data_IF_409858617482
#
_entry.id   IF_409858617482
#
_cell.length_a   1.000
_cell.length_b   1.000
_cell.length_c   1.000
_cell.angle_alpha   90.00
_cell.angle_beta   90.00
_cell.angle_gamma   90.00
#
_symmetry.space_group_name_H-M   'P 1'
#
loop_
_entity.id
_entity.type
_entity.pdbx_description
1 polymer ?
#
# COMPACT_ATOMS: atom_id res chain seq x y z
N UNK A 1 38.34 52.86 18.38
CA UNK A 1 36.75 52.62 17.89
C UNK A 1 36.94 50.76 18.12
N UNK A 2 36.46 50.02 19.32
CA UNK A 2 36.07 48.76 19.63
C UNK A 2 34.68 48.64 18.72
N UNK A 3 34.22 48.08 18.14
CA UNK A 3 33.29 47.42 17.75
C UNK A 3 32.41 46.07 18.88
N UNK A 4 32.28 46.27 19.98
CA UNK A 4 31.15 45.53 20.66
C UNK A 4 30.03 44.66 19.52
N UNK A 5 30.34 43.82 18.93
CA UNK A 5 29.08 43.07 18.57
C UNK A 5 28.86 42.62 19.62
N UNK A 6 27.14 42.75 19.97
CA UNK A 6 26.65 42.23 20.28
C UNK A 6 26.27 40.98 20.60
N UNK A 7 27.06 40.18 21.64
CA UNK A 7 26.80 38.83 21.33
C UNK A 7 25.55 38.09 22.20
N UNK A 8 23.98 38.22 21.68
CA UNK A 8 23.14 37.33 21.74
C UNK A 8 23.17 36.12 23.27
N UNK A 9 23.11 36.66 23.79
CA UNK A 9 23.24 35.56 25.23
C UNK A 9 21.94 34.51 25.51
N UNK A 10 22.61 33.14 24.83
CA UNK A 10 21.50 32.13 24.84
C UNK A 10 21.20 31.37 26.22
N UNK A 11 20.29 32.08 26.81
CA UNK A 11 19.75 31.61 28.29
C UNK A 11 19.20 29.97 28.42
N UNK A 12 18.90 29.61 27.22
CA UNK A 12 18.17 28.21 26.85
C UNK A 12 18.98 26.57 27.75
N UNK A 13 18.33 26.28 28.70
CA UNK A 13 19.48 25.59 29.58
C UNK A 13 19.15 23.97 28.96
N UNK A 14 18.76 24.06 27.75
CA UNK A 14 18.73 22.40 26.94
C UNK A 14 19.95 22.46 26.18
N UNK A 15 20.86 21.70 26.19
CA UNK A 15 22.11 21.20 25.36
C UNK A 15 22.05 20.78 24.54
N UNK A 16 20.83 20.25 23.80
CA UNK A 16 20.27 19.64 22.36
C UNK A 16 18.66 19.63 22.18
N UNK A 17 18.86 21.06 21.35
CA UNK A 17 18.04 21.56 20.52
C UNK A 17 17.32 20.30 19.52
N UNK A 18 16.11 19.67 20.12
CA UNK A 18 15.47 19.06 18.79
C UNK A 18 15.22 19.77 17.24
N UNK A 19 16.07 19.14 16.73
CA UNK A 19 16.10 19.69 15.14
C UNK A 19 14.75 19.41 14.50
N UNK A 20 14.53 20.13 14.31
CA UNK A 20 12.72 20.32 13.77
C UNK A 20 13.37 19.37 12.38
N UNK A 21 12.23 18.74 12.07
CA UNK A 21 12.01 17.33 11.08
C UNK A 21 12.12 18.03 9.95
N UNK A 22 12.70 17.77 8.72
CA UNK A 22 12.35 18.14 7.69
C UNK A 22 10.82 17.93 7.20
N UNK A 23 10.12 18.90 6.67
CA UNK A 23 8.48 18.29 6.25
C UNK A 23 8.49 17.65 5.02
N UNK A 24 9.34 17.91 4.43
CA UNK A 24 9.39 17.18 2.84
C UNK A 24 10.38 15.95 2.67
N UNK A 25 11.13 15.67 3.83
CA UNK A 25 11.91 14.20 4.13
C UNK A 25 10.98 13.16 3.71
N UNK A 26 9.53 13.34 4.30
CA UNK A 26 8.93 12.31 4.31
C UNK A 26 8.41 11.91 3.28
N UNK A 27 7.99 13.14 2.09
CA UNK A 27 7.64 12.67 1.08
C UNK A 27 8.68 12.09 -0.25
N UNK A 28 10.05 12.77 0.15
CA UNK A 28 11.15 12.28 -0.69
C UNK A 28 11.68 10.70 -0.41
N UNK A 29 11.55 10.93 1.10
CA UNK A 29 11.72 9.33 1.44
C UNK A 29 11.04 8.46 1.06
N UNK A 30 9.56 8.37 1.02
CA UNK A 30 8.75 7.57 0.69
C UNK A 30 9.21 7.07 -0.78
N UNK A 31 8.94 8.15 -1.71
CA UNK A 31 9.57 8.36 -3.15
C UNK A 31 10.62 7.66 -3.50
N UNK A 32 11.96 7.91 -2.91
CA UNK A 32 13.06 6.94 -3.08
C UNK A 32 12.93 5.57 -2.54
N UNK A 33 12.36 4.84 -1.40
CA UNK A 33 11.84 3.96 -0.85
C UNK A 33 11.08 3.21 -1.87
N UNK A 34 10.02 3.36 -2.71
CA UNK A 34 9.32 3.02 -3.70
C UNK A 34 9.77 2.80 -5.20
N UNK A 35 11.12 3.53 -5.27
CA UNK A 35 11.81 3.44 -6.52
C UNK A 35 12.80 2.33 -6.27
N UNK A 36 13.48 2.31 -5.25
CA UNK A 36 14.76 1.51 -4.81
C UNK A 36 15.48 1.81 -5.46
N UNK A 37 16.26 2.58 -6.73
CA UNK A 37 17.01 2.71 -7.69
C UNK A 37 18.21 2.76 -6.87
N UNK A 38 18.95 3.19 -5.80
CA UNK A 38 20.38 3.09 -5.44
C UNK A 38 20.05 1.86 -4.46
N UNK A 39 19.61 1.35 -4.59
CA UNK A 39 20.00 -0.19 -3.86
C UNK A 39 20.18 -1.61 -4.81
N UNK A 40 21.20 -2.03 -4.86
CA UNK A 40 21.37 -3.31 -5.71
C UNK A 40 20.17 -4.02 -6.08
N UNK A 41 19.61 -4.94 -7.26
CA UNK A 41 18.75 -5.87 -7.14
C UNK A 41 18.49 -7.01 -6.02
N UNK A 42 19.79 -7.53 -5.63
CA UNK A 42 19.99 -8.47 -4.92
C UNK A 42 19.50 -8.16 -3.43
N UNK A 43 19.58 -6.84 -3.18
CA UNK A 43 19.34 -6.32 -1.96
C UNK A 43 17.86 -5.62 -1.74
N UNK A 44 17.16 -5.68 -2.73
CA UNK A 44 16.03 -4.25 -2.60
C UNK A 44 14.88 -4.98 -2.00
N UNK A 45 14.49 -4.57 -1.18
CA UNK A 45 12.93 -5.11 -0.06
C UNK A 45 11.69 -5.28 -1.14
N UNK A 46 11.14 -6.38 -0.52
CA UNK A 46 9.89 -6.70 -2.09
C UNK A 46 9.00 -5.60 -1.60
N UNK A 47 9.11 -4.49 -1.55
CA UNK A 47 8.35 -2.97 -1.28
C UNK A 47 8.35 -2.44 -3.13
N UNK A 48 7.24 -1.50 -2.91
CA UNK A 48 7.10 -0.54 -3.53
C UNK A 48 7.12 -1.04 -5.35
N UNK A 49 7.51 -0.56 -6.43
CA UNK A 49 7.83 -1.19 -7.45
C UNK A 49 8.38 -2.62 -7.95
N UNK A 50 9.70 -2.61 -7.34
CA UNK A 50 9.99 -4.27 -6.89
C UNK A 50 9.28 -5.16 -6.58
N UNK A 51 8.64 -4.78 -6.07
CA UNK A 51 7.21 -5.83 -5.60
C UNK A 51 6.01 -6.19 -6.74
N UNK A 52 6.18 -5.07 -7.48
CA UNK A 52 4.93 -4.92 -8.54
C UNK A 52 5.58 -5.91 -9.51
N UNK A 53 6.68 -5.82 -9.93
CA UNK A 53 7.64 -7.02 -10.29
C UNK A 53 7.84 -8.30 -10.31
N UNK A 54 7.81 -8.29 -8.91
CA UNK A 54 7.68 -9.62 -7.99
C UNK A 54 6.95 -10.37 -8.29
N UNK A 55 5.81 -9.93 -8.44
CA UNK A 55 4.38 -10.60 -7.84
C UNK A 55 3.86 -11.00 -9.55
N UNK A 56 4.33 -10.06 -10.60
CA UNK A 56 4.16 -10.47 -12.02
C UNK A 56 4.84 -11.01 -12.63
N UNK A 57 5.78 -11.55 -12.23
CA UNK A 57 6.99 -12.40 -12.91
C UNK A 57 7.82 -13.46 -12.52
N UNK A 58 7.56 -14.65 -12.83
CA UNK A 58 8.21 -15.01 -14.08
C UNK A 58 6.66 -14.99 -15.29
N UNK A 59 6.45 -14.89 -15.96
CA UNK A 59 5.11 -15.25 -17.04
C UNK A 59 5.84 -16.11 -17.60
N UNK A 60 5.11 -17.53 -17.95
CA UNK A 60 5.72 -18.81 -18.23
C UNK A 60 4.10 -18.47 -19.80
N UNK A 61 4.33 -19.46 -20.72
CA UNK A 61 3.47 -19.53 -21.68
C UNK A 61 2.65 -20.67 -21.13
N UNK A 62 1.27 -20.72 -22.12
CA UNK A 62 0.38 -21.85 -21.30
C UNK A 62 0.50 -23.38 -21.58
N UNK A 63 1.84 -23.72 -21.94
CA UNK A 63 2.56 -24.79 -22.21
C UNK A 63 3.91 -24.90 -21.65
N UNK A 64 3.94 -23.72 -20.83
CA UNK A 64 5.34 -23.85 -20.04
C UNK A 64 6.68 -24.40 -20.85
N UNK A 65 6.47 -23.34 -22.42
CA UNK A 65 7.80 -24.31 -23.13
C UNK A 65 8.53 -22.34 -22.94
N UNK A 66 7.85 -21.60 -22.79
CA UNK A 66 8.93 -19.82 -22.85
C UNK A 66 8.00 -19.33 -21.91
N UNK A 67 9.94 -18.98 -20.94
CA UNK A 67 9.45 -18.33 -19.40
C UNK A 67 10.32 -16.87 -19.84
N UNK A 68 9.83 -16.05 -19.39
CA UNK A 68 10.03 -14.59 -19.00
C UNK A 68 10.39 -14.13 -17.80
N UNK A 69 11.27 -13.64 -17.72
CA UNK A 69 11.76 -13.66 -16.21
C UNK A 69 12.51 -12.12 -15.65
N UNK A 70 12.35 -11.75 -14.86
CA UNK A 70 12.57 -9.79 -14.51
C UNK A 70 14.34 -10.53 -13.90
N UNK A 71 15.11 -9.72 -14.39
CA UNK A 71 16.39 -9.61 -14.02
C UNK A 71 16.30 -7.98 -13.15
N UNK A 72 16.30 -6.99 -13.32
CA UNK A 72 16.43 -5.78 -13.11
C UNK A 72 15.57 -4.72 -13.55
N UNK A 73 15.21 -3.47 -13.37
CA UNK A 73 14.83 -2.63 -13.51
C UNK A 73 15.45 -0.49 -13.09
N UNK A 74 15.51 0.11 -14.43
CA UNK A 74 15.85 1.07 -14.05
C UNK A 74 15.71 2.24 -14.53
N UNK A 75 15.93 3.49 -14.45
CA UNK A 75 15.42 4.70 -14.90
C UNK A 75 16.54 5.12 -16.01
N UNK A 76 16.11 5.88 -17.33
CA UNK A 76 17.05 6.82 -17.94
C UNK A 76 16.70 8.41 -17.53
N UNK A 77 17.52 8.92 -17.74
CA UNK A 77 17.48 10.59 -17.56
C UNK A 77 16.24 11.58 -18.52
N UNK A 78 15.60 12.14 -17.48
CA UNK A 78 14.14 13.04 -17.98
C UNK A 78 14.54 13.40 -19.22
N UNK A 79 13.86 13.57 -20.17
CA UNK A 79 14.06 14.13 -21.63
C UNK A 79 13.89 15.60 -21.30
N UNK A 80 13.26 16.41 -20.68
CA UNK A 80 12.60 17.43 -20.55
C UNK A 80 13.62 18.41 -19.15
N UNK A 81 13.50 19.35 -18.39
CA UNK A 81 13.95 19.53 -17.96
C UNK A 81 12.42 19.88 -16.81
N UNK A 82 12.55 20.11 -15.73
CA UNK A 82 11.38 20.66 -15.25
C UNK A 82 10.81 22.29 -15.33
N UNK A 83 11.41 23.25 -15.61
CA UNK A 83 10.94 24.21 -16.24
C UNK A 83 10.30 24.36 -17.35
N UNK A 84 10.82 23.48 -18.28
CA UNK A 84 10.47 23.06 -19.92
C UNK A 84 9.20 22.44 -19.47
N UNK A 85 9.07 21.50 -18.51
CA UNK A 85 7.63 21.03 -18.81
C UNK A 85 6.29 22.23 -17.90
N UNK A 86 7.38 22.77 -16.90
CA UNK A 86 6.21 23.92 -16.14
C UNK A 86 6.15 24.69 -17.63
N UNK A 87 6.52 25.24 -18.40
CA UNK A 87 6.46 26.00 -19.63
C UNK A 87 5.70 25.44 -20.75
N UNK A 88 6.14 24.37 -21.18
CA UNK A 88 4.88 23.50 -22.32
C UNK A 88 3.98 22.61 -21.45
N UNK A 89 3.87 22.73 -20.58
CA UNK A 89 2.68 22.31 -20.08
C UNK A 89 2.74 20.82 -19.95
N UNK A 90 3.97 19.84 -20.03
CA UNK A 90 4.47 18.73 -19.67
C UNK A 90 4.01 18.54 -18.44
N UNK A 91 4.72 16.53 -18.23
CA UNK A 91 4.98 16.26 -17.13
C UNK A 91 6.23 15.93 -17.22
N UNK A 92 6.79 16.13 -15.85
CA UNK A 92 8.19 16.22 -15.82
C UNK A 92 8.42 14.09 -15.59
N UNK A 93 8.86 13.66 -15.96
CA UNK A 93 8.75 12.05 -15.98
C UNK A 93 10.47 11.28 -16.37
N UNK A 94 10.05 10.28 -16.02
CA UNK A 94 11.41 9.98 -16.68
C UNK A 94 11.07 8.16 -16.94
N UNK A 95 12.02 7.89 -18.42
CA UNK A 95 11.87 6.67 -19.04
C UNK A 95 12.28 5.22 -18.06
N UNK A 96 10.94 4.12 -17.67
CA UNK A 96 11.14 3.22 -17.01
C UNK A 96 11.81 2.15 -18.02
N UNK A 97 12.70 1.37 -17.56
CA UNK A 97 12.97 -0.06 -18.59
C UNK A 97 13.02 -1.02 -17.81
N UNK A 98 13.02 -2.16 -17.97
CA UNK A 98 13.31 -2.90 -17.17
C UNK A 98 13.78 -4.05 -18.14
N UNK A 99 15.16 -4.72 -17.60
CA UNK A 99 15.98 -5.73 -18.03
C UNK A 99 15.16 -7.56 -17.99
N UNK A 100 14.59 -7.85 -19.22
CA UNK A 100 14.07 -9.23 -19.10
C UNK A 100 14.67 -10.35 -19.94
N UNK A 101 14.86 -11.37 -19.01
CA UNK A 101 15.42 -12.39 -20.14
C UNK A 101 14.12 -13.67 -20.44
N UNK A 102 13.99 -14.00 -21.36
CA UNK A 102 13.64 -14.61 -21.77
C UNK A 102 14.58 -16.20 -23.02
N UNK A 103 14.21 -17.58 -22.19
CA UNK A 103 14.43 -18.80 -22.32
C UNK A 103 13.49 -19.60 -22.60
N UNK A 104 13.55 -20.66 -23.18
CA UNK A 104 12.91 -21.76 -23.27
C UNK A 104 13.18 -23.04 -22.72
N UNK A 105 12.48 -23.46 -22.20
CA UNK A 105 12.40 -24.69 -20.98
C UNK A 105 12.14 -25.96 -21.77
N UNK A 106 11.56 -26.02 -23.17
CA UNK A 106 11.67 -27.36 -23.79
C UNK A 106 12.95 -27.98 -24.14
N UNK A 107 12.67 -29.37 -24.39
CA UNK A 107 14.10 -29.88 -24.62
C UNK A 107 14.36 -29.71 -25.84
N UNK A 108 12.78 -29.97 -26.41
CA UNK A 108 12.27 -30.28 -28.21
C UNK A 108 13.09 -28.89 -28.95
N UNK A 109 13.14 -27.56 -27.95
CA UNK A 109 13.56 -26.25 -29.02
C UNK A 109 15.30 -26.17 -28.00
N UNK A 110 15.80 -27.00 -28.09
CA UNK A 110 17.57 -26.38 -27.45
C UNK A 110 18.02 -25.86 -28.22
N UNK A 111 17.62 -25.34 -29.81
CA UNK A 111 18.21 -24.26 -30.67
C UNK A 111 17.73 -22.81 -29.91
N UNK A 112 16.98 -22.72 -29.26
CA UNK A 112 16.81 -21.55 -28.81
C UNK A 112 17.84 -20.58 -27.96
N UNK A 113 18.52 -19.64 -28.29
CA UNK A 113 19.17 -18.77 -27.65
C UNK A 113 18.42 -18.01 -26.48
N UNK A 114 19.13 -17.86 -25.08
CA UNK A 114 18.06 -16.78 -24.27
C UNK A 114 18.31 -15.69 -24.75
N UNK A 115 17.33 -14.90 -24.66
CA UNK A 115 17.38 -13.29 -25.44
C UNK A 115 17.55 -12.57 -23.59
N UNK A 116 18.30 -11.31 -23.54
CA UNK A 116 18.34 -10.73 -22.44
C UNK A 116 18.40 -9.46 -22.93
N UNK A 117 17.10 -8.91 -23.33
CA UNK A 117 16.84 -7.09 -23.38
C UNK A 117 16.39 -6.21 -22.74
N UNK A 118 16.99 -5.12 -22.69
CA UNK A 118 16.15 -3.78 -22.04
C UNK A 118 14.59 -3.41 -22.34
N UNK A 119 13.83 -3.97 -21.65
CA UNK A 119 12.43 -3.24 -22.70
C UNK A 119 12.03 -1.72 -22.05
N UNK A 120 11.64 -0.89 -22.86
CA UNK A 120 10.42 0.54 -22.28
C UNK A 120 9.45 0.03 -21.78
N UNK A 121 9.10 0.27 -20.62
CA UNK A 121 7.93 -0.23 -19.99
C UNK A 121 7.12 1.20 -20.34
N UNK A 122 7.68 2.36 -20.12
CA UNK A 122 6.89 3.88 -20.15
C UNK A 122 7.26 4.60 -19.28
N UNK A 123 7.02 5.71 -19.29
CA UNK A 123 7.49 7.12 -18.29
C UNK A 123 6.57 7.01 -17.48
N UNK A 124 7.72 7.07 -16.07
CA UNK A 124 6.68 7.75 -14.81
C UNK A 124 6.90 8.94 -14.24
N UNK A 125 6.40 9.85 -13.78
CA UNK A 125 6.39 10.87 -13.18
C UNK A 125 6.98 11.04 -11.78
N UNK A 126 8.36 11.51 -11.86
CA UNK A 126 9.34 11.87 -10.95
C UNK A 126 9.56 13.03 -10.04
N UNK A 127 9.51 12.75 -8.64
CA UNK A 127 9.51 14.11 -7.92
C UNK A 127 10.57 14.68 -7.91
N UNK A 128 10.29 15.95 -8.14
CA UNK A 128 11.32 17.38 -7.93
C UNK A 128 11.90 17.24 -6.60
N UNK A 129 13.35 17.96 -6.11
CA UNK A 129 13.55 18.53 -4.67
C UNK A 129 13.07 18.85 -4.02
N UNK A 130 11.90 19.57 -4.26
CA UNK A 130 10.99 20.26 -3.41
C UNK A 130 9.65 18.97 -3.27
N UNK A 131 9.82 17.96 -3.48
CA UNK A 131 8.71 16.98 -2.87
C UNK A 131 7.67 17.22 -3.91
N UNK A 132 7.47 18.05 -5.48
CA UNK A 132 6.84 17.85 -6.18
C UNK A 132 6.50 17.24 -7.13
N UNK A 133 4.91 16.58 -7.60
CA UNK A 133 5.34 16.25 -9.25
C UNK A 133 4.94 17.46 -9.96
N UNK A 134 4.95 17.48 -11.39
CA UNK A 134 4.70 18.08 -12.08
C UNK A 134 4.05 17.67 -13.53
N UNK A 135 2.87 17.64 -13.17
CA UNK A 135 1.90 17.13 -14.13
C UNK A 135 1.12 18.30 -14.82
N UNK A 136 1.55 17.97 -16.50
CA UNK A 136 0.56 19.10 -16.88
C UNK A 136 0.88 20.35 -17.17
N UNK A 137 2.65 20.71 -16.60
CA UNK A 137 2.63 22.00 -16.26
C UNK A 137 2.70 22.58 -14.91
N UNK A 138 1.38 21.65 -13.93
CA UNK A 138 1.06 22.27 -13.10
C UNK A 138 2.23 21.48 -11.85
N UNK A 139 2.42 22.49 -10.17
CA UNK A 139 3.21 21.37 -9.67
C UNK A 139 2.28 21.03 -8.72
N UNK A 140 2.65 19.92 -8.23
CA UNK A 140 1.28 19.10 -7.55
C UNK A 140 2.07 18.43 -6.40
N UNK A 141 1.64 18.37 -5.18
CA UNK A 141 1.58 17.55 -3.78
C UNK A 141 0.63 16.30 -3.46
N UNK A 142 1.43 15.35 -3.14
CA UNK A 142 0.55 14.31 -3.12
C UNK A 142 0.20 14.55 -0.97
N UNK A 143 -0.88 14.65 -0.56
CA UNK A 143 -1.33 15.07 0.27
C UNK A 143 -1.55 13.35 1.24
N UNK A 144 -0.76 13.59 2.43
CA UNK A 144 -1.33 12.75 3.55
C UNK A 144 -2.67 12.47 3.70
N UNK A 145 -2.99 11.10 3.63
CA UNK A 145 -4.76 11.13 4.10
C UNK A 145 -4.41 10.20 5.15
N UNK A 146 -5.22 10.64 6.37
CA UNK A 146 -5.19 10.24 7.47
C UNK A 146 -6.31 9.08 7.48
N UNK A 147 -6.23 7.94 7.72
CA UNK A 147 -7.10 6.57 7.08
C UNK A 147 -7.15 5.43 8.42
N UNK A 148 -8.03 5.32 8.72
CA UNK A 148 -8.40 4.20 9.97
C UNK A 148 -7.55 2.73 9.67
N UNK A 149 -6.91 2.65 10.44
CA UNK A 149 -6.00 1.25 10.36
C UNK A 149 -7.04 0.36 10.06
N UNK A 150 -6.71 -0.72 8.73
CA UNK A 150 -7.45 -2.08 9.08
C UNK A 150 -7.38 -2.78 9.90
N UNK A 151 -8.15 -3.87 10.33
CA UNK A 151 -8.57 -4.18 11.48
C UNK A 151 -9.35 -4.65 11.51
N UNK A 152 -9.75 -5.91 12.99
CA UNK A 152 -10.94 -5.42 13.22
C UNK A 152 -11.41 -5.38 14.74
N UNK A 153 -12.14 -4.69 14.99
CA UNK A 153 -12.30 -3.21 16.28
C UNK A 153 -13.53 -3.88 16.87
N UNK A 154 -13.52 -4.74 17.97
CA UNK A 154 -14.99 -5.57 18.84
C UNK A 154 -15.57 -3.87 19.89
N UNK A 155 -16.44 -3.78 19.88
CA UNK A 155 -17.29 -2.50 21.23
C UNK A 155 -18.58 -3.36 21.34
N UNK A 156 -18.76 -2.95 22.70
CA UNK A 156 -19.33 -3.15 23.51
C UNK A 156 -20.80 -1.69 23.55
N UNK A 157 -22.14 -2.11 23.57
CA UNK A 157 -23.16 -0.73 24.15
C UNK A 157 -23.91 -1.78 25.04
N UNK A 158 -24.41 -0.56 26.17
CA UNK A 158 -25.76 -1.13 26.62
C UNK A 158 -27.22 -0.32 26.37
N UNK A 159 -27.81 -1.37 25.97
CA UNK A 159 -28.85 -0.68 25.55
C UNK A 159 -29.84 -0.71 26.74
N UNK A 160 -31.22 0.16 26.60
CA UNK A 160 -32.10 0.99 27.29
C UNK A 160 -32.48 -0.25 28.70
N UNK A 161 -32.65 -1.21 28.15
CA UNK A 161 -33.40 -2.39 29.40
C UNK A 161 -32.02 -2.69 30.24
N UNK A 162 -30.92 -2.30 30.00
CA UNK A 162 -29.54 -3.38 30.92
C UNK A 162 -28.68 -3.97 29.56
N UNK A 163 -29.28 -4.44 28.90
CA UNK A 163 -28.78 -5.78 28.51
C UNK A 163 -27.76 -5.38 27.56
N UNK A 164 -25.94 -5.81 27.81
CA UNK A 164 -25.41 -5.53 27.26
C UNK A 164 -25.33 -6.28 25.54
N UNK A 165 -25.13 -5.19 24.66
CA UNK A 165 -24.97 -5.50 23.35
C UNK A 165 -23.50 -5.39 22.64
N UNK A 166 -23.11 -6.59 21.75
CA UNK A 166 -21.65 -6.29 21.66
C UNK A 166 -21.80 -6.41 19.98
N UNK A 167 -20.41 -5.96 19.01
CA UNK A 167 -20.35 -5.67 18.12
C UNK A 167 -18.74 -5.47 17.81
N UNK A 168 -18.61 -6.24 16.46
CA UNK A 168 -17.28 -6.70 15.79
C UNK A 168 -17.63 -5.54 14.43
N UNK A 169 -16.31 -5.23 13.86
CA UNK A 169 -16.02 -3.68 12.88
C UNK A 169 -15.02 -4.62 12.42
N UNK A 170 -14.85 -5.09 10.88
CA UNK A 170 -14.00 -5.25 10.65
C UNK A 170 -13.64 -4.05 9.18
N UNK A 171 -12.62 -3.56 9.07
CA UNK A 171 -12.11 -2.56 8.13
C UNK A 171 -11.21 -2.65 7.33
N UNK A 172 -11.19 -2.92 6.20
CA UNK A 172 -10.34 -3.06 5.27
C UNK A 172 -9.21 -2.09 4.57
N UNK A 173 -8.33 -2.63 4.12
CA UNK A 173 -7.01 -1.90 3.71
C UNK A 173 -8.28 -0.87 2.40
N UNK A 174 -9.08 -1.79 1.37
CA UNK A 174 -9.89 -0.93 0.87
C UNK A 174 -10.85 -1.78 0.08
N UNK A 175 -12.18 -1.65 0.02
CA UNK A 175 -13.04 -1.64 -0.07
C UNK A 175 -14.66 -1.19 1.01
N UNK A 176 -15.50 -2.09 1.24
CA UNK A 176 -16.99 -1.86 2.39
C UNK A 176 -16.58 -2.38 3.51
N UNK A 177 -16.91 -1.48 4.76
CA UNK A 177 -16.99 -2.02 6.00
C UNK A 177 -17.93 -3.09 6.64
N UNK A 178 -17.72 -4.23 7.17
CA UNK A 178 -18.34 -4.70 7.66
C UNK A 178 -18.46 -4.85 9.42
N UNK A 179 -19.83 -4.96 9.87
CA UNK A 179 -19.69 -4.71 11.13
C UNK A 179 -21.16 -5.38 11.34
N UNK A 180 -20.51 -6.60 12.29
CA UNK A 180 -21.36 -7.78 13.11
C UNK A 180 -21.90 -7.26 14.23
N UNK A 181 -23.01 -7.02 14.35
CA UNK A 181 -24.24 -6.65 16.14
C UNK A 181 -24.95 -7.66 16.14
N UNK A 182 -24.57 -7.88 17.76
CA UNK A 182 -26.17 -8.19 18.48
C UNK A 182 -27.56 -7.48 18.42
N UNK A 183 -28.53 -8.28 18.13
CA UNK A 183 -29.93 -7.33 19.10
C UNK A 183 -30.25 -7.79 20.03
N UNK A 184 -31.70 -7.25 20.83
CA UNK A 184 -31.66 -7.85 22.20
C UNK A 184 -31.93 -8.89 22.35
N UNK A 185 -32.20 -9.37 21.10
CA UNK A 185 -33.14 -10.88 21.43
C UNK A 185 -31.55 -12.04 20.92
N UNK A 186 -30.75 -11.59 21.22
CA UNK A 186 -29.17 -12.11 20.57
C UNK A 186 -29.49 -12.72 19.29
N UNK A 187 -29.81 -12.10 18.33
CA UNK A 187 -29.59 -12.85 16.91
C UNK A 187 -28.55 -11.68 16.47
N UNK A 188 -27.25 -12.28 16.01
CA UNK A 188 -26.53 -11.71 14.86
C UNK A 188 -26.76 -11.07 13.81
N UNK A 189 -26.36 -10.03 13.26
CA UNK A 189 -26.77 -9.21 12.12
C UNK A 189 -25.25 -8.64 11.31
N UNK A 190 -25.46 -8.95 9.86
CA UNK A 190 -24.38 -8.16 9.27
C UNK A 190 -24.75 -6.83 8.79
N UNK A 191 -23.65 -5.48 8.66
CA UNK A 191 -23.87 -4.51 8.07
C UNK A 191 -23.49 -4.16 7.67
N UNK A 192 -23.33 -3.80 6.15
CA UNK A 192 -22.33 -3.72 4.75
C UNK A 192 -22.48 -1.83 4.50
N UNK A 193 -21.34 -1.43 5.18
CA UNK A 193 -21.43 0.17 5.00
C UNK A 193 -22.49 0.58 5.51
N UNK A 194 -22.97 0.34 6.57
CA UNK A 194 -23.98 1.05 7.64
C UNK A 194 -25.24 0.95 6.91
N UNK A 195 -25.51 0.62 5.62
CA UNK A 195 -26.52 0.62 4.63
C UNK A 195 -27.56 -0.62 4.63
N UNK A 196 -26.78 -1.67 4.57
CA UNK A 196 -27.69 -3.18 4.14
C UNK A 196 -27.41 -3.70 5.91
N UNK A 197 -28.72 -3.98 6.39
CA UNK A 197 -28.33 -5.11 7.06
C UNK A 197 -29.10 -6.68 6.70
N UNK A 198 -28.22 -7.31 7.31
CA UNK A 198 -28.60 -8.78 7.13
C UNK A 198 -27.88 -9.82 7.49
N UNK A 199 -29.02 -10.64 7.91
CA UNK A 199 -28.70 -11.86 9.12
C UNK A 199 -27.36 -12.82 8.93
N UNK A 200 -26.76 -12.53 9.86
CA UNK A 200 -25.20 -12.74 9.45
C UNK A 200 -25.07 -14.02 8.62
N UNK A 201 -25.85 -15.54 8.91
CA UNK A 201 -26.14 -16.81 7.82
C UNK A 201 -26.13 -16.45 7.04
N UNK A 202 -27.35 -15.45 6.22
CA UNK A 202 -27.33 -14.93 4.80
C UNK A 202 -26.14 -14.66 4.43
N UNK A 203 -25.23 -13.59 5.06
CA UNK A 203 -24.06 -13.39 4.59
C UNK A 203 -22.77 -14.52 4.51
N UNK A 204 -22.87 -15.41 5.46
CA UNK A 204 -21.44 -16.54 5.39
C UNK A 204 -21.96 -17.46 4.64
N UNK A 205 -23.32 -17.84 4.23
CA UNK A 205 -23.64 -18.66 3.04
C UNK A 205 -23.31 -17.56 1.81
N UNK A 206 -23.18 -16.54 1.77
CA UNK A 206 -23.05 -15.99 0.19
C UNK A 206 -21.52 -15.82 0.49
N UNK A 207 -20.54 -16.25 1.01
CA UNK A 207 -19.27 -15.98 1.31
C UNK A 207 -18.36 -17.16 0.95
N UNK A 208 -19.35 -18.45 1.00
CA UNK A 208 -19.17 -19.92 0.87
C UNK A 208 -19.43 -21.07 1.84
N UNK A 209 -20.04 -20.50 2.84
CA UNK A 209 -20.36 -21.48 3.55
C UNK A 209 -22.03 -21.77 3.55
N UNK A 210 -22.14 -22.72 2.58
CA UNK A 210 -23.49 -23.20 1.69
C UNK A 210 -24.17 -24.20 2.92
N UNK A 211 -23.39 -24.89 3.50
CA UNK A 211 -24.26 -26.25 4.32
C UNK A 211 -24.02 -25.62 5.73
N UNK A 212 -25.39 -25.95 6.09
CA UNK A 212 -25.90 -26.17 7.88
C UNK A 212 -24.83 -26.58 8.59
N UNK A 213 -24.68 -27.67 8.80
CA UNK A 213 -23.29 -28.01 8.98
C UNK A 213 -21.97 -27.46 9.44
N UNK A 214 -21.41 -26.79 8.15
CA UNK A 214 -20.65 -25.56 8.53
C UNK A 214 -21.12 -24.46 9.69
N UNK A 215 -22.06 -24.18 9.34
CA UNK A 215 -22.56 -22.89 9.97
C UNK A 215 -22.80 -23.54 11.28
N UNK A 216 -23.27 -24.77 11.41
CA UNK A 216 -23.30 -24.63 13.30
C UNK A 216 -22.13 -25.23 14.22
N UNK A 217 -21.02 -25.68 12.92
CA UNK A 217 -19.77 -25.66 13.72
C UNK A 217 -18.99 -23.92 13.99
N UNK A 218 -19.69 -23.36 13.40
CA UNK A 218 -18.77 -21.64 14.07
C UNK A 218 -19.84 -21.58 14.76
N UNK A 219 -21.33 -22.49 14.96
CA UNK A 219 -21.53 -21.93 16.38
C UNK A 219 -21.29 -22.62 17.85
N UNK A 220 -20.72 -23.85 17.05
CA UNK A 220 -19.99 -24.78 18.37
C UNK A 220 -18.64 -24.07 18.87
N UNK A 221 -17.85 -23.83 18.00
CA UNK A 221 -17.12 -23.13 18.34
C UNK A 221 -16.86 -21.64 18.87
N UNK A 222 -17.94 -20.99 19.10
CA UNK A 222 -18.73 -19.85 19.80
C UNK A 222 -18.33 -20.67 21.52
N UNK A 223 -17.34 -20.24 22.45
CA UNK A 223 -17.31 -20.41 23.67
C UNK A 223 -18.57 -19.97 24.58
N UNK A 224 -19.69 -20.94 24.90
CA UNK A 224 -20.63 -20.42 25.53
C UNK A 224 -20.29 -19.50 26.90
N UNK A 225 -19.51 -19.02 26.92
CA UNK A 225 -19.09 -17.98 28.01
C UNK A 225 -18.42 -16.85 27.26
N UNK A 226 -19.51 -15.59 27.99
CA UNK A 226 -19.29 -14.25 27.22
C UNK A 226 -17.91 -14.01 27.65
N UNK A 227 -17.52 -13.76 26.32
CA UNK A 227 -15.45 -13.05 26.23
C UNK A 227 -15.32 -12.16 26.98
N UNK A 228 -14.95 -12.17 28.58
CA UNK A 228 -14.77 -10.60 28.70
C UNK A 228 -13.24 -10.60 28.32
N UNK A 229 -13.92 -9.26 27.39
CA UNK A 229 -12.45 -8.43 26.78
C UNK A 229 -12.21 -7.99 28.23
N UNK A 230 -11.30 -7.76 28.77
CA UNK A 230 -10.56 -6.48 29.85
C UNK A 230 -9.98 -5.56 28.82
#
# INVERSE_FOLDING_TARGET
>A
SSNTVNQRVNFASTKNPLEYPDFLEVQLKSFQDFLQLDTPPEKRKNEGLYKVFAENFPIADTRNNFVLEFLDYYIDPPRYTIDDCIERGLTYSVPLKAKLKLYCTDPDHEDFDTVIQDVFLGPIPYMTDKATFVINGAERVVVSQLHRSPGVFFGQSVHANGTKLYSARIIPFKGSWIEFATDINNVMYAYIDRKKKLPVTTLLRAIGFENDKDLSLIHISEPTRPLYIS
#
